data_IF_730383921250
#
_entry.id   IF_730383921250
#
_cell.length_a   1.000
_cell.length_b   1.000
_cell.length_c   1.000
_cell.angle_alpha   90.00
_cell.angle_beta   90.00
_cell.angle_gamma   90.00
#
_symmetry.space_group_name_H-M   'P 1'
#
loop_
_entity.id
_entity.type
_entity.pdbx_description
1 polymer ?
#
# COMPACT_ATOMS: atom_id res chain seq x y z
N UNK A 1 8.54 -19.98 0.69
CA UNK A 1 8.61 -19.50 -1.00
C UNK A 1 9.93 -20.78 -1.77
N UNK A 2 9.96 -21.18 -2.84
CA UNK A 2 11.25 -21.80 -3.37
C UNK A 2 12.28 -20.20 -4.03
N UNK A 3 13.11 -20.65 -3.62
CA UNK A 3 14.56 -18.93 -2.93
C UNK A 3 14.58 -18.23 -4.71
N UNK A 4 13.80 -19.37 -5.64
CA UNK A 4 13.98 -18.57 -7.34
C UNK A 4 13.16 -17.85 -7.66
N UNK A 5 12.55 -17.19 -6.73
CA UNK A 5 11.59 -15.91 -7.02
C UNK A 5 11.26 -14.52 -6.31
N UNK A 6 12.30 -14.88 -5.25
CA UNK A 6 12.49 -14.09 -4.54
C UNK A 6 13.38 -12.48 -4.58
N UNK A 7 14.44 -13.04 -5.83
CA UNK A 7 15.13 -12.13 -6.81
C UNK A 7 14.79 -11.53 -7.97
N UNK A 8 13.26 -11.83 -8.31
CA UNK A 8 12.65 -10.73 -9.54
C UNK A 8 12.05 -9.81 -8.96
N UNK A 9 11.18 -10.57 -7.83
CA UNK A 9 10.02 -9.41 -7.30
C UNK A 9 10.60 -8.67 -6.65
N UNK A 10 12.20 -8.76 -6.15
CA UNK A 10 13.01 -7.55 -5.17
C UNK A 10 13.01 -6.68 -6.39
N UNK A 11 13.86 -7.01 -7.93
CA UNK A 11 14.25 -6.48 -8.72
C UNK A 11 13.30 -5.69 -9.59
N UNK A 12 11.31 -6.03 -9.10
CA UNK A 12 10.78 -5.36 -10.20
C UNK A 12 10.36 -3.82 -8.74
N UNK A 13 10.68 -4.40 -7.33
CA UNK A 13 10.37 -3.31 -6.27
C UNK A 13 11.41 -1.71 -6.36
N UNK A 14 12.73 -2.69 -6.95
CA UNK A 14 13.92 -1.88 -6.93
C UNK A 14 13.68 -1.11 -8.25
N UNK A 15 13.26 -1.71 -9.06
CA UNK A 15 12.77 -1.42 -10.70
C UNK A 15 11.73 -0.39 -10.88
N UNK A 16 10.52 -0.52 -9.64
CA UNK A 16 9.72 0.49 -9.55
C UNK A 16 9.93 1.63 -8.75
N UNK A 17 11.21 1.77 -8.17
CA UNK A 17 11.07 2.37 -7.11
C UNK A 17 12.60 3.96 -8.12
N UNK A 18 12.26 3.52 -9.89
CA UNK A 18 12.73 4.23 -10.33
C UNK A 18 11.27 5.23 -11.53
N UNK A 19 10.54 4.55 -11.13
CA UNK A 19 9.43 5.17 -11.74
C UNK A 19 8.39 6.76 -11.43
N UNK A 20 8.96 6.68 -10.15
CA UNK A 20 8.56 7.20 -8.98
C UNK A 20 8.44 9.07 -9.75
N UNK A 21 6.92 9.79 -9.36
CA UNK A 21 6.72 10.96 -9.14
C UNK A 21 8.16 11.78 -8.05
N UNK A 22 8.74 12.80 -8.57
CA UNK A 22 10.27 13.28 -8.09
C UNK A 22 9.99 13.57 -7.13
N UNK A 23 8.91 14.42 -6.65
CA UNK A 23 8.77 15.48 -5.38
C UNK A 23 9.09 14.81 -3.91
N UNK A 24 10.07 15.37 -3.19
CA UNK A 24 9.76 14.98 -1.66
C UNK A 24 9.18 15.70 -0.78
N UNK A 25 8.82 15.73 0.22
CA UNK A 25 7.65 16.42 1.16
C UNK A 25 7.90 15.40 2.00
N UNK A 26 7.51 16.47 3.34
CA UNK A 26 7.91 16.31 4.95
C UNK A 26 6.92 14.98 5.38
N UNK A 27 7.28 13.95 5.42
CA UNK A 27 6.34 13.03 6.02
C UNK A 27 6.51 12.62 7.26
N UNK A 28 5.09 12.41 8.01
CA UNK A 28 5.22 11.88 9.31
C UNK A 28 6.01 10.17 9.52
N UNK A 29 6.17 9.80 8.48
CA UNK A 29 6.41 8.22 8.28
C UNK A 29 5.85 6.80 9.16
N UNK A 30 4.93 7.06 9.73
CA UNK A 30 4.25 6.28 10.59
C UNK A 30 2.79 6.86 10.41
N UNK A 31 1.73 7.50 9.32
CA UNK A 31 0.97 8.49 9.55
C UNK A 31 -0.18 6.74 9.02
N UNK A 32 -0.41 6.65 10.67
CA UNK A 32 -2.22 5.75 10.62
C UNK A 32 -3.16 6.36 11.41
N UNK A 33 -3.94 5.38 11.53
CA UNK A 33 -5.10 6.24 12.11
C UNK A 33 -4.96 6.38 14.12
N UNK A 34 -4.07 5.37 14.36
CA UNK A 34 -3.87 5.55 15.86
C UNK A 34 -2.86 6.78 16.36
N UNK A 35 -2.34 7.13 15.02
CA UNK A 35 -1.77 8.24 15.27
C UNK A 35 -2.38 9.97 14.68
N UNK A 36 -3.46 9.41 14.96
CA UNK A 36 -4.86 10.77 14.72
C UNK A 36 -5.85 10.64 16.06
N UNK A 37 -5.37 12.27 16.51
CA UNK A 37 -6.41 12.43 17.82
C UNK A 37 -7.53 13.85 17.30
N UNK A 38 -8.67 13.72 18.38
CA UNK A 38 -9.18 14.99 18.12
C UNK A 38 -9.40 15.42 19.71
N UNK A 39 -9.13 16.75 19.34
CA UNK A 39 -9.03 17.19 20.76
C UNK A 39 -9.26 18.93 20.73
N UNK A 40 -10.19 19.32 21.78
CA UNK A 40 -11.12 20.80 21.34
C UNK A 40 -11.86 20.74 20.04
N UNK A 41 -12.24 19.71 19.52
CA UNK A 41 -12.67 19.70 18.15
C UNK A 41 -11.96 19.90 16.78
N UNK A 42 -10.78 19.89 17.40
CA UNK A 42 -9.14 19.76 16.28
C UNK A 42 -9.03 18.76 15.80
N UNK A 43 -8.35 18.24 14.75
CA UNK A 43 -7.68 17.27 14.46
C UNK A 43 -6.33 17.42 14.70
N UNK A 44 -5.59 16.91 15.78
CA UNK A 44 -4.58 17.24 16.20
C UNK A 44 -3.73 15.50 15.95
N UNK A 45 -2.34 15.44 14.78
CA UNK A 45 -1.59 14.10 14.72
C UNK A 45 -0.41 14.29 15.53
N UNK A 46 -0.11 12.92 16.38
CA UNK A 46 0.50 12.97 17.21
C UNK A 46 1.99 11.81 16.72
N UNK A 47 2.89 11.67 17.00
CA UNK A 47 3.79 10.71 16.92
C UNK A 47 4.93 10.96 16.37
N UNK A 48 5.23 12.28 15.60
CA UNK A 48 6.34 12.78 14.86
C UNK A 48 7.92 11.90 14.98
N UNK A 49 8.22 10.93 15.65
CA UNK A 49 9.88 10.27 15.96
C UNK A 49 10.09 9.96 14.65
N UNK A 50 9.31 9.54 13.66
CA UNK A 50 9.56 8.97 12.37
C UNK A 50 9.63 9.79 11.49
N UNK A 51 9.42 11.46 11.28
CA UNK A 51 9.30 12.16 10.85
C UNK A 51 10.55 12.25 9.75
N UNK A 52 10.67 11.81 8.51
CA UNK A 52 11.61 12.21 7.45
C UNK A 52 11.26 12.45 6.25
N UNK A 53 11.96 12.91 4.97
CA UNK A 53 11.58 13.26 3.55
C UNK A 53 11.35 11.91 3.03
N UNK A 54 10.11 12.29 2.25
CA UNK A 54 9.67 11.00 1.45
C UNK A 54 9.07 11.06 0.23
N UNK A 55 8.38 10.21 -1.13
CA UNK A 55 7.46 10.72 -1.67
C UNK A 55 6.07 11.24 -1.23
N UNK A 56 5.12 11.96 -1.43
CA UNK A 56 4.30 12.60 -1.11
C UNK A 56 3.16 11.18 -0.90
N UNK A 57 3.21 10.26 -1.54
CA UNK A 57 2.31 8.69 -1.37
C UNK A 57 2.70 8.12 -0.65
N UNK A 58 3.75 8.57 0.47
CA UNK A 58 4.11 7.62 1.75
C UNK A 58 2.91 7.54 3.31
N UNK A 59 2.86 8.66 3.23
CA UNK A 59 1.94 8.79 4.89
C UNK A 59 0.31 8.55 3.75
N UNK A 60 0.16 9.04 2.38
CA UNK A 60 -1.40 8.24 2.12
C UNK A 60 -1.58 6.75 1.66
N UNK A 61 -0.41 6.68 1.88
CA UNK A 61 -0.46 5.05 2.03
C UNK A 61 -0.30 4.27 3.24
N UNK A 62 0.22 4.86 4.08
CA UNK A 62 0.13 4.30 5.35
C UNK A 62 -1.20 4.74 6.05
N UNK A 63 -2.13 5.80 5.52
CA UNK A 63 -3.58 5.96 5.80
C UNK A 63 -4.00 5.47 5.53
N UNK A 64 -3.97 5.04 4.27
CA UNK A 64 -5.47 4.00 3.03
C UNK A 64 -5.02 3.05 3.00
N UNK A 65 -3.96 2.58 2.84
CA UNK A 65 -3.74 0.92 2.68
C UNK A 65 -2.69 0.41 3.01
N UNK A 66 -1.94 1.05 4.20
CA UNK A 66 -1.29 -0.26 4.85
C UNK A 66 -1.84 -1.10 5.71
N UNK A 67 -1.84 -2.13 6.19
CA UNK A 67 -2.30 -2.82 6.94
C UNK A 67 -1.24 -3.29 7.93
N UNK A 68 -1.58 -3.79 9.07
CA UNK A 68 -1.09 -3.61 10.31
C UNK A 68 -1.84 -4.81 10.95
N UNK A 69 -1.02 -6.11 11.70
CA UNK A 69 -1.99 -6.84 12.73
C UNK A 69 -2.56 -6.57 13.55
N UNK A 70 -2.43 -5.32 14.61
CA UNK A 70 -3.00 -4.38 15.41
C UNK A 70 -4.42 -3.62 14.85
N UNK A 71 -3.90 -3.15 13.62
CA UNK A 71 -4.93 -2.01 12.75
C UNK A 71 -5.30 -2.12 11.34
N UNK A 72 -6.66 -3.14 11.59
CA UNK A 72 -7.36 -2.76 10.62
C UNK A 72 -7.76 -2.25 9.69
N UNK A 73 -7.41 -2.28 7.94
CA UNK A 73 -7.97 -1.01 7.30
C UNK A 73 -9.30 -0.93 7.05
N UNK A 74 -9.58 0.18 7.33
CA UNK A 74 -11.58 0.45 7.08
C UNK A 74 -11.60 1.44 5.49
N UNK A 75 -10.57 1.66 4.66
CA UNK A 75 -10.75 2.70 3.18
C UNK A 75 -11.25 2.04 2.23
N UNK A 76 -12.12 1.96 1.88
CA UNK A 76 -12.99 1.84 0.70
C UNK A 76 -12.19 2.64 -0.75
N UNK A 77 -12.87 1.71 -1.44
CA UNK A 77 -12.05 2.93 -2.90
C UNK A 77 -12.52 4.22 -3.19
N UNK A 78 -14.30 4.23 -2.50
CA UNK A 78 -14.69 5.41 -2.82
C UNK A 78 -14.23 6.46 -1.69
N UNK A 79 -13.82 6.21 -0.56
CA UNK A 79 -12.83 6.59 0.33
C UNK A 79 -11.55 7.26 0.17
N UNK A 80 -10.87 6.10 -0.55
CA UNK A 80 -9.69 6.40 -1.11
C UNK A 80 -9.47 7.50 -1.95
N UNK A 81 -10.17 7.34 -3.18
CA UNK A 81 -10.78 8.37 -4.12
C UNK A 81 -10.82 9.63 -3.69
N UNK A 82 -12.37 9.65 -2.94
CA UNK A 82 -12.52 10.99 -2.18
C UNK A 82 -10.96 11.84 -1.54
N UNK A 83 -10.59 11.44 -0.90
CA UNK A 83 -9.59 11.76 0.17
C UNK A 83 -8.35 12.41 -0.51
N UNK A 84 -7.64 11.00 -1.47
CA UNK A 84 -6.70 11.54 -2.85
C UNK A 84 -7.43 13.18 -3.47
N UNK A 85 -8.74 13.41 -3.68
CA UNK A 85 -9.14 14.30 -4.31
C UNK A 85 -9.08 15.17 -3.10
N UNK A 86 -9.20 15.26 -2.30
CA UNK A 86 -9.53 16.25 -0.88
C UNK A 86 -8.09 16.85 -0.76
N UNK A 87 -6.73 15.91 -0.99
CA UNK A 87 -5.71 16.13 -0.85
C UNK A 87 -5.14 17.26 -2.19
N UNK A 88 -5.44 16.88 -3.44
CA UNK A 88 -5.15 17.69 -4.46
C UNK A 88 -5.87 19.09 -4.05
N UNK A 89 -6.73 18.97 -3.75
CA UNK A 89 -7.57 20.72 -3.50
C UNK A 89 -6.72 21.24 -2.52
N UNK A 90 -6.50 20.56 -1.12
CA UNK A 90 -6.22 21.21 -0.51
C UNK A 90 -4.37 21.52 -1.28
N UNK A 91 -3.62 20.93 -1.49
CA UNK A 91 -2.40 21.32 -2.16
C UNK A 91 -2.48 22.64 -3.54
N UNK A 92 -3.09 22.51 -4.19
CA UNK A 92 -3.79 23.44 -5.25
C UNK A 92 -4.03 24.56 -4.24
N UNK A 93 -5.01 25.00 -3.12
CA UNK A 93 -5.35 25.92 -2.45
C UNK A 93 -3.82 26.30 -2.16
N UNK A 94 -2.77 26.04 -1.70
CA UNK A 94 -1.74 26.37 -1.25
C UNK A 94 -0.62 27.08 -2.53
N UNK A 95 -1.24 26.44 -3.66
CA UNK A 95 -0.21 27.14 -5.21
C UNK A 95 0.43 25.74 -5.95
N UNK A 96 0.21 24.64 -5.32
CA UNK A 96 0.62 23.39 -5.68
C UNK A 96 0.12 22.87 -7.14
N UNK A 97 0.62 23.05 -7.96
CA UNK A 97 0.67 22.28 -9.35
C UNK A 97 0.62 20.88 -9.38
N UNK A 98 -0.80 20.07 -9.74
CA UNK A 98 -0.52 18.59 -9.36
C UNK A 98 -0.20 18.39 -10.97
N UNK A 99 0.73 17.19 -10.72
CA UNK A 99 1.59 16.71 -11.94
C UNK A 99 0.18 15.86 -12.47
N UNK A 100 0.80 15.45 -14.35
CA UNK A 100 -0.19 14.89 -14.84
C UNK A 100 -0.07 13.32 -14.26
N UNK A 101 -1.11 12.84 -13.76
CA UNK A 101 -1.38 11.39 -13.87
C UNK A 101 -1.17 11.31 -11.86
N UNK A 102 -1.32 12.23 -11.11
CA UNK A 102 -0.89 12.25 -9.44
C UNK A 102 -1.69 10.46 -9.00
N UNK A 103 -2.85 10.59 -9.58
CA UNK A 103 -3.35 9.83 -8.91
C UNK A 103 -3.24 8.10 -9.41
N UNK A 104 -3.30 7.80 -10.59
CA UNK A 104 -2.36 6.69 -11.06
C UNK A 104 -1.14 6.72 -10.75
N UNK A 105 0.00 7.28 -10.42
CA UNK A 105 1.30 7.32 -9.37
C UNK A 105 0.92 6.80 -8.25
N UNK A 106 -0.16 7.55 -7.33
CA UNK A 106 -0.29 7.12 -6.23
C UNK A 106 -0.93 5.64 -6.26
N UNK A 107 -1.55 4.96 -7.42
CA UNK A 107 -2.16 3.55 -7.40
C UNK A 107 -0.78 2.91 -7.28
N UNK A 108 0.21 3.18 -8.40
CA UNK A 108 1.37 2.33 -8.83
C UNK A 108 1.84 2.08 -7.62
N UNK A 109 2.40 3.28 -6.72
CA UNK A 109 2.71 3.03 -5.70
C UNK A 109 2.67 2.69 -4.47
N UNK A 110 0.60 2.37 -4.42
CA UNK A 110 0.26 1.43 -3.37
C UNK A 110 0.43 -0.07 -3.55
N UNK A 111 0.26 -0.49 -5.32
CA UNK A 111 0.55 -1.43 -5.48
C UNK A 111 2.08 -2.15 -5.35
N UNK A 112 2.41 -1.39 -5.70
CA UNK A 112 4.25 -1.87 -4.99
C UNK A 112 4.35 -2.24 -3.47
N UNK A 113 4.16 -1.30 -2.61
CA UNK A 113 4.37 -1.35 -1.25
C UNK A 113 3.03 -2.19 -0.61
N UNK A 114 2.18 -2.33 -1.13
CA UNK A 114 1.17 -3.78 -1.09
C UNK A 114 1.54 -4.94 -1.12
N UNK A 115 2.94 -5.38 -2.27
CA UNK A 115 3.35 -6.16 -2.59
C UNK A 115 4.25 -6.81 -1.35
N UNK A 116 5.23 -5.28 -1.11
CA UNK A 116 6.34 -5.80 -0.09
C UNK A 116 5.35 -6.05 1.08
N UNK A 117 4.32 -5.09 1.26
CA UNK A 117 3.78 -5.85 2.94
C UNK A 117 3.23 -7.37 2.77
N UNK A 118 2.59 -8.19 1.28
CA UNK A 118 2.55 -9.44 1.23
C UNK A 118 3.82 -9.94 2.07
N UNK A 119 4.98 -9.55 1.34
CA UNK A 119 6.12 -10.22 1.52
C UNK A 119 6.66 -10.44 2.85
N UNK A 120 6.54 -9.19 3.43
CA UNK A 120 6.67 -9.13 5.23
C UNK A 120 5.78 -9.67 5.89
N UNK A 121 4.55 -9.70 5.51
CA UNK A 121 3.36 -10.80 6.61
C UNK A 121 4.05 -12.31 6.41
N UNK A 122 4.13 -12.47 4.91
CA UNK A 122 4.66 -14.13 4.80
C UNK A 122 5.62 -14.54 5.67
N UNK A 123 6.84 -13.44 6.04
CA UNK A 123 7.71 -14.10 6.41
C UNK A 123 7.48 -13.80 8.05
N UNK A 124 6.56 -13.04 8.45
CA UNK A 124 6.40 -12.94 9.81
C UNK A 124 5.54 -14.01 9.85
N UNK A 125 4.49 -15.21 9.32
CA UNK A 125 3.77 -15.76 9.59
C UNK A 125 4.47 -17.54 9.85
N UNK A 126 6.11 -16.94 9.33
CA UNK A 126 6.85 -18.19 9.32
C UNK A 126 7.60 -17.74 10.72
N UNK A 127 7.26 -17.11 11.57
CA UNK A 127 8.01 -16.07 12.86
C UNK A 127 6.59 -16.86 13.90
N UNK A 128 7.40 -17.08 15.08
CA UNK A 128 6.04 -16.80 16.18
C UNK A 128 6.28 -16.00 17.05
N UNK A 129 5.94 -14.55 16.01
CA UNK A 129 5.88 -13.24 17.16
C UNK A 129 4.54 -12.41 16.34
N UNK A 130 3.43 -12.71 15.95
CA UNK A 130 2.37 -12.56 15.97
C UNK A 130 1.49 -13.94 15.76
N UNK A 131 0.23 -13.15 16.48
CA UNK A 131 -1.07 -14.36 16.29
C UNK A 131 -1.72 -14.37 15.16
N UNK A 132 -1.11 -15.69 14.47
CA UNK A 132 -1.22 -16.20 13.03
C UNK A 132 -2.43 -15.92 12.81
N UNK A 133 -3.88 -15.23 13.38
CA UNK A 133 -5.22 -14.83 13.10
C UNK A 133 -5.38 -13.45 12.59
N UNK A 134 -4.23 -12.97 13.13
CA UNK A 134 -4.05 -11.56 12.50
C UNK A 134 -3.18 -10.91 11.57
N UNK A 135 -2.04 -11.66 11.37
CA UNK A 135 -1.54 -11.50 10.33
C UNK A 135 -2.27 -12.20 9.32
N UNK A 136 -2.86 -13.11 8.80
CA UNK A 136 -3.94 -13.47 7.55
C UNK A 136 -5.37 -12.78 7.42
N UNK A 137 -5.50 -12.18 8.53
CA UNK A 137 -6.34 -10.83 8.60
C UNK A 137 -5.86 -9.16 8.01
N UNK A 138 -4.69 -8.89 7.94
CA UNK A 138 -3.90 -8.10 7.23
C UNK A 138 -3.33 -8.85 5.69
N UNK A 139 -3.13 -9.82 5.80
CA UNK A 139 -2.69 -10.30 4.50
C UNK A 139 -3.98 -10.45 2.90
N UNK A 140 -4.95 -10.80 3.88
CA UNK A 140 -6.63 -10.83 3.29
C UNK A 140 -6.48 -8.99 2.64
N UNK A 141 -7.01 -8.06 3.86
CA UNK A 141 -7.26 -7.21 3.78
C UNK A 141 -5.92 -6.33 2.57
N UNK A 142 -4.75 -6.73 2.69
CA UNK A 142 -3.51 -6.36 1.60
C UNK A 142 -4.07 -6.77 0.24
N UNK A 143 -4.43 -8.05 0.12
CA UNK A 143 -4.59 -8.48 -1.19
C UNK A 143 -5.64 -8.10 -1.38
N UNK A 144 -6.97 -7.45 -1.21
CA UNK A 144 -7.93 -6.33 -1.38
C UNK A 144 -7.86 -5.30 -1.84
N UNK A 145 -6.84 -4.70 -1.16
CA UNK A 145 -6.24 -3.32 -1.81
C UNK A 145 -5.17 -3.39 -3.06
N UNK A 146 -4.57 -4.42 -3.00
CA UNK A 146 -3.95 -4.51 -4.26
C UNK A 146 -5.34 -5.20 -5.47
N UNK A 147 -6.09 -5.48 -5.22
CA UNK A 147 -6.87 -6.58 -6.46
C UNK A 147 -8.01 -5.30 -6.57
N UNK A 148 -8.05 -3.96 -5.76
CA UNK A 148 -8.69 -3.03 -6.14
C UNK A 148 -9.26 -2.63 -7.46
N UNK A 149 -10.59 -2.76 -8.19
CA UNK A 149 -10.45 -2.08 -9.44
C UNK A 149 -9.66 -0.64 -9.63
N UNK A 150 -9.81 0.25 -8.75
CA UNK A 150 -9.44 1.42 -9.09
C UNK A 150 -7.45 1.62 -8.92
N UNK A 151 -7.03 0.14 -8.89
CA UNK A 151 -5.56 0.00 -9.75
C UNK A 151 -5.99 -0.34 -10.97
N UNK A 152 -6.53 -0.87 -11.57
CA UNK A 152 -6.29 -1.48 -12.81
C UNK A 152 -7.50 -0.09 -13.74
N UNK A 153 -8.17 1.14 -13.24
CA UNK A 153 -9.20 2.15 -14.34
C UNK A 153 -8.17 2.77 -15.25
N UNK A 154 -6.97 2.18 -15.49
CA UNK A 154 -6.55 3.36 -16.78
C UNK A 154 -6.17 2.24 -17.84
N UNK A 155 -6.57 3.29 -19.22
CA UNK A 155 -6.24 2.78 -20.58
C UNK A 155 -4.67 2.73 -20.93
N UNK A 156 -3.84 3.05 -20.39
CA UNK A 156 -2.67 2.44 -20.60
C UNK A 156 -2.01 1.07 -20.30
N UNK A 157 -2.18 0.79 -21.80
CA UNK A 157 -1.69 -0.69 -22.03
C UNK A 157 -0.66 -1.51 -21.62
N UNK A 158 0.63 -0.94 -20.98
CA UNK A 158 1.94 -1.02 -20.17
C UNK A 158 1.77 -1.20 -19.15
N UNK A 159 1.43 -0.32 -18.78
CA UNK A 159 1.04 -0.93 -17.04
C UNK A 159 -0.44 -2.01 -16.63
N UNK A 160 -1.21 -2.37 -17.29
CA UNK A 160 -1.95 -3.17 -16.99
C UNK A 160 -1.17 -4.73 -16.93
N UNK A 161 -0.18 -4.99 -18.08
CA UNK A 161 0.33 -5.83 -18.28
C UNK A 161 0.89 -6.23 -17.29
N UNK A 162 2.25 -5.14 -16.14
CA UNK A 162 2.79 -5.27 -15.10
C UNK A 162 2.17 -5.77 -14.37
N UNK A 163 1.02 -4.98 -13.69
CA UNK A 163 0.29 -4.99 -12.55
C UNK A 163 -0.49 -6.14 -12.72
N UNK A 164 -1.09 -6.71 -14.09
CA UNK A 164 -1.63 -7.75 -14.19
C UNK A 164 -0.76 -9.63 -14.16
N UNK A 165 0.71 -9.11 -14.58
CA UNK A 165 1.59 -10.30 -13.83
C UNK A 165 2.13 -10.04 -12.88
N UNK A 166 2.32 -8.94 -11.80
CA UNK A 166 2.73 -9.14 -10.65
C UNK A 166 1.46 -9.65 -9.99
N UNK A 167 0.25 -9.31 -10.13
CA UNK A 167 -1.28 -9.93 -9.95
C UNK A 167 -1.18 -11.71 -10.02
N UNK A 168 -0.83 -12.05 -11.26
CA UNK A 168 -1.29 -13.04 -11.61
C UNK A 168 0.03 -14.04 -10.68
N UNK A 169 1.12 -13.87 -10.52
CA UNK A 169 2.31 -14.11 -9.95
C UNK A 169 2.10 -14.38 -8.54
N UNK A 170 1.74 -13.35 -7.61
CA UNK A 170 0.70 -13.25 -6.24
C UNK A 170 -0.29 -13.79 -5.94
N UNK A 171 -0.83 -14.00 -7.29
CA UNK A 171 -2.27 -15.23 -7.12
C UNK A 171 -1.74 -16.30 -7.06
N UNK A 172 -0.91 -16.81 -8.25
CA UNK A 172 -0.49 -18.13 -8.01
C UNK A 172 0.19 -18.95 -7.21
N UNK A 173 1.54 -18.23 -6.51
CA UNK A 173 1.83 -18.43 -5.23
C UNK A 173 0.73 -18.77 -4.08
N UNK A 174 0.31 -17.83 -3.69
CA UNK A 174 -1.38 -18.03 -2.76
C UNK A 174 -2.12 -19.34 -2.44
N UNK A 175 -2.81 -19.34 -3.91
CA UNK A 175 -3.44 -20.40 -4.66
C UNK A 175 -2.89 -21.87 -4.31
N UNK A 176 -1.45 -21.88 -4.27
CA UNK A 176 -0.61 -23.18 -4.46
C UNK A 176 -0.29 -23.41 -2.79
N UNK A 177 -0.71 -22.49 -1.82
CA UNK A 177 -0.72 -22.89 -0.32
C UNK A 177 -1.78 -23.32 -0.04
N UNK A 178 -3.11 -22.42 -0.57
CA UNK A 178 -4.27 -22.96 -0.37
C UNK A 178 -4.60 -25.09 -0.87
N UNK A 179 -3.76 -25.28 -1.54
CA UNK A 179 -3.79 -26.62 -1.60
C UNK A 179 -2.69 -27.50 -0.88
N UNK A 180 -2.42 -26.72 0.50
CA UNK A 180 -1.61 -27.49 1.47
C UNK A 180 -2.64 -27.91 2.35
N UNK A 181 -3.82 -27.04 2.70
CA UNK A 181 -4.60 -26.84 4.06
C UNK A 181 -5.97 -27.82 3.54
N UNK A 182 -5.47 -28.74 2.88
CA UNK A 182 -6.73 -29.98 2.93
C UNK A 182 -7.15 -30.34 4.44
N UNK A 183 -7.74 -29.71 5.17
CA UNK A 183 -8.21 -30.29 6.40
C UNK A 183 -8.67 -31.80 6.18
N UNK A 184 -7.74 -32.93 7.08
CA UNK A 184 -8.93 -34.05 7.54
C UNK A 184 -9.45 -33.27 8.55
#
# INVERSE_FOLDING_TARGET
>A
MPSKWISPLRQIIFGAKQMVYSETVVSHGDFHRGNIAVSGGEIVILDWEHAHRNSPFWDLYNLFDLTHPVFCRQTSDALRQSALNAYIASRRSLGWEEPPGFIRSYYEYAAVHSVWMLLLIQDDLKQDVWEPSDLLKAQAETLASLLSPCIYSSNDHGFRYNVFILKMDVALELFSYKGAFRMK
#
